data_IF_397980882814
#
_entry.id   IF_397980882814
#
_cell.length_a   1.000
_cell.length_b   1.000
_cell.length_c   1.000
_cell.angle_alpha   90.00
_cell.angle_beta   90.00
_cell.angle_gamma   90.00
#
_symmetry.space_group_name_H-M   'P 1'
#
loop_
_entity.id
_entity.type
_entity.pdbx_description
1 polymer ?
#
# COMPACT_ATOMS: atom_id res chain seq x y z
N UNK A 1 7.76 13.82 18.00
CA UNK A 1 7.33 12.19 16.55
C UNK A 1 7.02 13.89 15.66
N UNK A 2 7.96 13.49 14.77
CA UNK A 2 7.95 14.12 13.51
C UNK A 2 6.72 15.03 12.98
N UNK A 3 5.55 13.72 13.00
CA UNK A 3 4.29 14.04 12.27
C UNK A 3 3.14 14.00 13.29
N UNK A 4 3.13 14.14 14.49
CA UNK A 4 2.40 14.40 15.60
C UNK A 4 0.70 14.41 15.03
N UNK A 5 0.55 14.86 14.35
CA UNK A 5 -0.79 15.09 13.53
C UNK A 5 -1.16 14.16 12.57
N UNK A 6 -0.67 12.94 11.99
CA UNK A 6 -0.68 11.95 11.66
C UNK A 6 -1.26 11.22 12.17
N UNK A 7 -1.89 10.73 13.35
CA UNK A 7 -2.62 9.53 13.72
C UNK A 7 -4.28 9.87 13.57
N UNK A 8 -4.35 11.39 14.25
CA UNK A 8 -5.72 11.88 14.23
C UNK A 8 -6.24 11.81 12.62
N UNK A 9 -5.48 12.68 11.50
CA UNK A 9 -5.48 12.33 10.34
C UNK A 9 -5.96 10.75 9.80
N UNK A 10 -5.06 10.18 10.39
CA UNK A 10 -5.18 8.83 9.70
C UNK A 10 -6.71 8.16 10.41
N UNK A 11 -7.08 8.60 11.58
CA UNK A 11 -8.37 8.13 12.28
C UNK A 11 -9.82 9.12 11.58
N UNK A 12 -9.43 9.90 11.52
CA UNK A 12 -11.13 10.58 11.50
C UNK A 12 -11.05 11.33 9.83
N UNK A 13 -10.12 10.84 9.16
CA UNK A 13 -10.05 11.27 7.78
C UNK A 13 -9.80 10.00 6.81
N UNK A 14 -8.58 9.59 6.88
CA UNK A 14 -8.69 8.26 6.06
C UNK A 14 -9.58 7.08 6.02
N UNK A 15 -9.39 6.61 7.38
CA UNK A 15 -10.52 5.82 7.70
C UNK A 15 -11.48 5.50 7.05
N UNK A 16 -12.64 7.27 7.49
CA UNK A 16 -13.82 7.24 6.97
C UNK A 16 -13.80 7.33 5.43
N UNK A 17 -12.60 8.04 4.53
CA UNK A 17 -12.56 7.89 3.75
C UNK A 17 -12.55 6.57 2.60
N UNK A 18 -11.99 5.65 3.55
CA UNK A 18 -11.77 4.29 2.73
C UNK A 18 -12.93 3.31 3.13
N UNK A 19 -13.98 3.84 4.21
CA UNK A 19 -15.16 2.88 4.28
C UNK A 19 -16.10 3.18 3.19
N UNK A 20 -16.15 4.85 3.16
CA UNK A 20 -16.77 5.07 2.01
C UNK A 20 -16.47 5.29 0.66
N UNK A 21 -15.18 4.91 0.49
CA UNK A 21 -14.30 4.76 -1.57
C UNK A 21 -15.01 3.32 -1.65
N UNK A 22 -14.97 2.69 -0.66
CA UNK A 22 -14.63 1.01 -1.32
C UNK A 22 -16.25 0.79 -0.68
N UNK A 23 -17.44 1.61 0.04
CA UNK A 23 -18.78 0.34 0.00
C UNK A 23 -19.15 0.20 -0.83
N UNK A 24 -19.55 0.58 -1.99
CA UNK A 24 -20.43 0.12 -3.20
C UNK A 24 -19.35 -1.18 -3.58
N UNK A 25 -18.23 -1.09 -3.85
CA UNK A 25 -17.47 -2.26 -4.51
C UNK A 25 -17.34 -3.55 -3.92
N UNK A 26 -16.67 -3.43 -2.58
CA UNK A 26 -16.53 -4.51 -1.10
C UNK A 26 -17.39 -4.19 -0.14
N UNK A 27 -17.68 -3.19 0.96
CA UNK A 27 -18.11 -3.09 1.97
C UNK A 27 -19.84 -3.54 1.90
N UNK A 28 -20.05 -3.11 1.23
CA UNK A 28 -21.64 -3.49 0.53
C UNK A 28 -21.94 -4.77 0.39
N UNK A 29 -21.06 -5.24 0.05
CA UNK A 29 -20.94 -6.45 -1.25
C UNK A 29 -20.28 -7.94 -0.27
N UNK A 30 -20.15 -7.68 0.94
CA UNK A 30 -19.00 -8.48 2.09
C UNK A 30 -19.28 -9.99 1.51
N UNK A 31 -20.63 -10.80 1.91
CA UNK A 31 -20.85 -11.55 0.83
C UNK A 31 -20.68 -12.19 -0.24
N UNK A 32 -20.57 -11.79 -1.18
CA UNK A 32 -20.26 -11.58 -2.81
C UNK A 32 -19.44 -11.91 -2.79
N UNK A 33 -18.29 -11.06 -2.39
CA UNK A 33 -16.54 -10.82 -2.11
C UNK A 33 -15.73 -12.62 -2.22
N UNK A 34 -15.49 -12.29 -3.74
CA UNK A 34 -14.19 -13.29 -3.29
C UNK A 34 -13.33 -13.15 -2.47
N UNK A 35 -12.64 -14.86 -1.98
CA UNK A 35 -11.81 -14.82 -0.95
C UNK A 35 -10.65 -13.88 -1.16
N UNK A 36 -9.97 -13.65 -2.10
CA UNK A 36 -8.94 -12.91 -2.66
C UNK A 36 -9.14 -11.62 -2.25
N UNK A 37 -10.21 -10.90 -2.40
CA UNK A 37 -10.61 -9.05 -2.18
C UNK A 37 -10.72 -8.99 -0.69
N UNK A 38 -11.40 -9.97 -0.20
CA UNK A 38 -10.88 -10.30 1.34
C UNK A 38 -9.74 -10.56 2.04
N UNK A 39 -8.74 -11.35 1.72
CA UNK A 39 -7.55 -11.26 2.08
C UNK A 39 -6.48 -9.84 1.41
N UNK A 40 -6.87 -9.43 0.85
CA UNK A 40 -6.28 -8.28 0.38
C UNK A 40 -6.55 -6.49 1.48
N UNK A 41 -8.51 -7.15 1.43
CA UNK A 41 -8.97 -5.86 1.66
C UNK A 41 -8.67 -5.91 3.78
N UNK A 42 -8.37 -6.96 4.33
CA UNK A 42 -7.98 -7.34 5.33
C UNK A 42 -6.71 -7.05 5.95
N UNK A 43 -5.95 -7.53 5.06
CA UNK A 43 -4.29 -7.30 5.17
C UNK A 43 -3.97 -5.62 5.17
N UNK A 44 -4.63 -4.98 3.98
CA UNK A 44 -4.80 -4.01 3.66
C UNK A 44 -4.89 -2.87 5.16
N UNK A 45 -6.22 -3.20 5.43
CA UNK A 45 -6.69 -2.69 6.39
C UNK A 45 -5.90 -2.85 7.41
N UNK A 46 -5.53 -3.87 8.22
CA UNK A 46 -4.45 -4.17 9.16
C UNK A 46 -3.03 -3.53 9.07
N UNK A 47 -2.64 -3.45 7.70
CA UNK A 47 -1.44 -2.42 7.44
C UNK A 47 -2.02 -1.20 8.03
N UNK A 48 -2.95 -0.14 7.55
CA UNK A 48 -3.21 1.36 7.38
C UNK A 48 -3.19 0.82 9.29
N UNK A 49 -4.11 0.12 10.28
CA UNK A 49 -4.28 0.62 11.28
C UNK A 49 -3.25 -0.14 12.07
N UNK A 50 -1.97 -0.63 11.40
CA UNK A 50 -0.82 -1.25 12.30
C UNK A 50 0.07 0.27 12.32
N UNK A 51 0.06 1.33 11.25
CA UNK A 51 0.31 2.72 10.73
C UNK A 51 0.18 3.54 11.81
N UNK A 52 -1.27 3.18 11.51
CA UNK A 52 -2.20 4.62 12.75
C UNK A 52 -1.75 4.09 14.41
N UNK A 53 -1.44 2.69 14.98
CA UNK A 53 -1.27 2.88 16.13
C UNK A 53 -0.20 2.94 16.43
N UNK A 54 1.30 2.81 15.54
CA UNK A 54 2.54 3.18 15.31
C UNK A 54 2.31 4.55 15.81
N UNK A 55 2.06 5.07 14.72
CA UNK A 55 2.04 6.67 14.89
C UNK A 55 1.45 7.33 16.22
N UNK A 56 0.16 7.08 16.54
CA UNK A 56 -0.33 7.44 17.92
C UNK A 56 0.43 7.20 19.54
N UNK A 57 1.14 5.68 18.99
CA UNK A 57 2.00 5.58 20.16
C UNK A 57 3.27 6.55 20.25
N UNK A 58 4.03 6.01 18.83
CA UNK A 58 5.00 7.17 19.01
C UNK A 58 4.91 9.16 19.71
N UNK A 59 3.71 9.69 18.98
CA UNK A 59 3.07 10.69 19.80
C UNK A 59 2.68 10.78 20.70
N UNK A 60 2.18 9.83 21.65
CA UNK A 60 2.06 9.64 22.80
C UNK A 60 2.83 9.14 23.78
N UNK A 61 4.29 9.11 23.60
CA UNK A 61 5.62 9.06 23.89
C UNK A 61 5.90 7.21 24.46
N UNK A 62 4.70 6.52 23.81
CA UNK A 62 4.54 5.04 24.34
C UNK A 62 5.54 4.55 23.40
N UNK A 63 6.61 4.51 24.02
CA UNK A 63 7.70 3.75 22.69
C UNK A 63 7.97 2.33 23.48
N UNK A 64 7.67 1.92 24.35
CA UNK A 64 7.87 0.03 24.18
C UNK A 64 6.73 -0.25 24.19
N UNK A 65 5.45 -0.16 23.63
CA UNK A 65 4.22 -0.49 22.96
C UNK A 65 4.49 -0.15 21.62
N UNK A 66 5.02 0.90 21.27
CA UNK A 66 5.65 1.25 19.23
C UNK A 66 6.53 0.06 18.77
N UNK A 67 7.44 -0.26 20.07
CA UNK A 67 9.02 -1.73 19.80
C UNK A 67 7.80 -2.59 19.34
N UNK A 68 6.86 -3.02 20.31
CA UNK A 68 6.61 -4.39 20.36
C UNK A 68 5.61 -4.41 18.94
N UNK A 69 4.56 -3.23 19.07
CA UNK A 69 3.60 -3.24 17.89
C UNK A 69 4.09 -3.42 16.29
N UNK A 70 6.13 -2.76 16.29
CA UNK A 70 6.59 -2.93 15.13
C UNK A 70 7.03 -4.58 15.14
N UNK A 71 7.05 -5.07 15.51
CA UNK A 71 7.06 -6.83 14.92
C UNK A 71 6.11 -7.34 14.62
N UNK A 72 4.73 -6.27 14.37
CA UNK A 72 3.76 -7.18 13.25
C UNK A 72 3.64 -6.46 11.87
N UNK A 73 5.19 -5.78 11.75
CA UNK A 73 5.36 -5.80 10.39
C UNK A 73 6.17 -6.96 9.78
N UNK A 74 6.33 -7.74 10.34
CA UNK A 74 7.44 -9.11 10.11
C UNK A 74 6.17 -9.93 9.40
N UNK A 75 4.65 -9.91 9.84
CA UNK A 75 3.66 -10.89 9.45
C UNK A 75 2.55 -9.98 8.96
N UNK A 76 2.35 -8.72 8.92
CA UNK A 76 1.78 -8.03 8.40
C UNK A 76 2.38 -7.99 6.73
N UNK A 77 3.18 -7.42 6.92
CA UNK A 77 3.70 -7.28 4.79
C UNK A 77 3.79 -8.47 4.25
N UNK A 78 4.37 -9.40 4.81
CA UNK A 78 4.38 -10.40 3.69
C UNK A 78 2.79 -10.84 3.53
N UNK A 79 1.84 -11.11 4.81
CA UNK A 79 0.50 -11.14 4.22
C UNK A 79 -0.36 -10.44 3.35
N UNK A 80 0.24 -8.88 3.28
CA UNK A 80 -0.26 -7.81 2.56
C UNK A 80 0.20 -7.93 1.03
N UNK A 81 1.12 -8.83 0.60
CA UNK A 81 1.70 -8.81 -0.48
C UNK A 81 1.67 -10.03 -0.90
N UNK A 82 1.21 -11.31 -0.24
CA UNK A 82 0.44 -12.43 -0.65
C UNK A 82 -1.21 -11.87 -1.33
N UNK A 83 -1.76 -11.31 -0.42
CA UNK A 83 -2.54 -10.36 0.04
C UNK A 83 -3.38 -9.75 -1.39
N UNK A 84 -2.15 -8.92 -1.82
CA UNK A 84 -2.33 -8.12 -3.33
C UNK A 84 -2.38 -9.09 -4.52
N UNK A 85 -1.43 -9.59 -4.68
CA UNK A 85 -0.97 -10.83 -5.39
C UNK A 85 -2.35 -11.91 -5.44
N UNK A 86 -3.15 -11.94 -4.75
CA UNK A 86 -4.26 -13.20 -4.67
C UNK A 86 -5.44 -12.15 -5.51
N UNK A 87 -5.38 -10.67 -5.20
CA UNK A 87 -6.01 -9.46 -5.71
C UNK A 87 -6.03 -9.08 -7.09
N UNK A 88 -4.77 -9.32 -7.74
CA UNK A 88 -4.65 -9.14 -8.87
C UNK A 88 -4.51 -10.16 -9.55
N UNK A 89 -4.50 -11.74 -8.98
CA UNK A 89 -4.76 -12.88 -10.28
C UNK A 89 -6.65 -12.35 -10.01
N UNK A 90 -7.46 -12.35 -8.90
CA UNK A 90 -8.91 -12.30 -9.24
C UNK A 90 -9.18 -11.03 -10.26
N UNK A 91 -8.54 -10.08 -10.05
CA UNK A 91 -8.77 -8.98 -11.37
C UNK A 91 -8.70 -9.25 -12.70
N UNK A 92 -7.70 -10.45 -12.97
CA UNK A 92 -7.01 -10.97 -14.01
C UNK A 92 -8.17 -11.75 -14.36
N UNK A 93 -8.32 -12.92 -13.74
CA UNK A 93 -9.86 -13.76 -13.89
C UNK A 93 -10.94 -12.70 -14.45
N UNK A 94 -11.39 -11.87 -13.60
CA UNK A 94 -12.32 -11.00 -13.98
C UNK A 94 -11.95 -10.17 -15.53
N UNK A 95 -11.03 -9.83 -15.40
CA UNK A 95 -10.73 -9.31 -16.80
C UNK A 95 -11.19 -10.09 -18.07
N UNK A 96 -10.34 -11.24 -18.23
CA UNK A 96 -10.61 -12.61 -19.05
C UNK A 96 -12.32 -12.76 -18.91
N UNK A 97 -13.17 -13.45 -18.42
CA UNK A 97 -14.09 -13.56 -18.25
C UNK A 97 -15.10 -12.37 -18.23
N UNK A 98 -15.17 -11.33 -18.07
CA UNK A 98 -15.92 -9.97 -17.98
C UNK A 98 -16.87 -10.44 -17.11
N UNK A 99 -17.07 -11.27 -16.12
CA UNK A 99 -17.70 -11.25 -15.03
C UNK A 99 -18.32 -10.16 -14.22
N UNK A 100 -17.60 -8.77 -14.15
CA UNK A 100 -17.67 -7.22 -13.83
C UNK A 100 -17.34 -6.57 -14.65
N UNK A 101 -18.41 -5.67 -14.86
CA UNK A 101 -17.98 -4.10 -16.24
C UNK A 101 -17.02 -3.75 -15.38
N UNK A 102 -16.51 -3.45 -13.99
CA UNK A 102 -15.44 -2.86 -14.04
C UNK A 102 -14.25 -2.99 -14.18
N UNK A 103 -13.88 -4.38 -13.69
CA UNK A 103 -12.55 -5.20 -14.39
C UNK A 103 -12.52 -6.05 -15.65
N UNK A 104 -14.01 -5.97 -16.18
CA UNK A 104 -13.81 -5.91 -17.69
C UNK A 104 -13.03 -4.56 -18.38
N UNK A 105 -13.48 -3.70 -17.92
CA UNK A 105 -12.80 -2.02 -18.58
C UNK A 105 -11.66 -1.82 -18.18
N UNK A 106 -11.18 -2.20 -17.15
CA UNK A 106 -9.99 -1.68 -16.06
C UNK A 106 -8.93 -2.69 -15.26
N UNK A 107 -9.28 -3.93 -15.71
CA UNK A 107 -8.34 -4.77 -14.83
C UNK A 107 -7.40 -4.72 -15.33
N UNK A 108 -6.85 -4.96 -16.49
CA UNK A 108 -5.65 -5.02 -16.46
C UNK A 108 -4.81 -3.79 -16.39
N UNK A 109 -5.03 -2.69 -16.45
CA UNK A 109 -4.52 -1.50 -15.89
C UNK A 109 -4.38 -1.12 -14.53
N UNK A 110 -5.57 -1.46 -14.08
CA UNK A 110 -5.39 -1.70 -12.46
C UNK A 110 -4.05 -2.97 -11.95
N UNK A 111 -4.03 -3.76 -12.93
CA UNK A 111 -2.86 -4.82 -12.35
C UNK A 111 -1.76 -4.47 -12.19
N UNK A 112 -1.29 -3.60 -12.93
CA UNK A 112 -0.26 -2.75 -12.84
C UNK A 112 -0.01 -1.65 -11.96
N UNK A 113 -1.01 -1.07 -11.94
CA UNK A 113 -0.94 0.17 -10.86
C UNK A 113 -0.90 -1.07 -9.39
N UNK A 114 -1.61 -1.92 -8.83
CA UNK A 114 -1.41 -3.00 -8.01
C UNK A 114 -0.03 -3.17 -7.58
N UNK A 115 0.53 -3.63 -8.79
CA UNK A 115 1.85 -3.97 -8.84
C UNK A 115 2.80 -3.12 -8.19
N UNK A 116 2.76 -1.94 -8.76
CA UNK A 116 3.53 -0.98 -8.94
C UNK A 116 3.72 -0.25 -7.08
N UNK A 117 2.01 -0.09 -6.46
CA UNK A 117 1.44 0.47 -5.24
C UNK A 117 2.26 -0.88 -4.31
N UNK A 118 2.26 -2.14 -4.62
CA UNK A 118 2.57 -3.16 -3.61
C UNK A 118 3.89 -3.73 -3.78
N UNK A 119 4.89 -3.30 -4.34
CA UNK A 119 6.27 -3.29 -4.13
C UNK A 119 7.05 -1.88 -3.77
N UNK A 120 6.71 -0.72 -4.25
CA UNK A 120 6.28 0.38 -3.46
C UNK A 120 6.44 0.67 -1.66
N UNK A 121 5.18 -0.08 -1.39
CA UNK A 121 4.94 -0.70 -0.28
C UNK A 121 5.91 -1.02 0.85
N UNK A 122 5.92 -3.14 0.04
CA UNK A 122 7.20 -3.40 0.72
C UNK A 122 8.86 -2.33 0.88
N UNK A 123 9.00 -1.68 -0.18
CA UNK A 123 10.26 -1.55 -0.49
C UNK A 123 10.36 0.29 0.53
N UNK A 124 9.12 0.68 0.53
CA UNK A 124 8.97 1.75 1.59
C UNK A 124 9.19 1.27 3.50
N UNK A 125 8.48 0.27 3.20
CA UNK A 125 8.54 -0.21 4.61
C UNK A 125 9.79 -1.09 5.02
N UNK A 126 10.63 -1.82 4.28
CA UNK A 126 12.22 -1.98 4.00
C UNK A 126 13.12 -0.88 4.74
N UNK A 127 13.02 0.05 3.86
CA UNK A 127 13.39 1.89 3.61
C UNK A 127 13.48 2.37 5.07
N UNK A 128 12.17 2.33 5.83
CA UNK A 128 12.10 2.72 7.45
C UNK A 128 12.49 2.21 8.06
N UNK A 129 12.57 0.61 7.75
CA UNK A 129 13.51 0.01 9.15
C UNK A 129 14.78 0.38 9.28
N UNK A 130 15.17 0.37 7.51
CA UNK A 130 16.95 0.85 7.61
C UNK A 130 17.27 1.82 8.13
N UNK A 131 16.34 2.73 8.07
CA UNK A 131 15.90 4.53 8.74
C UNK A 131 15.63 5.00 10.23
N UNK A 132 15.35 3.62 10.76
CA UNK A 132 14.90 3.51 11.99
C UNK A 132 15.85 4.71 13.25
N UNK A 133 17.03 4.96 13.24
CA UNK A 133 18.00 5.44 13.37
C UNK A 133 17.94 7.18 13.30
N UNK A 134 17.27 7.00 12.08
CA UNK A 134 16.68 8.82 11.81
C UNK A 134 15.07 8.75 11.68
N UNK A 135 14.74 9.43 13.15
CA UNK A 135 13.67 9.39 13.75
C UNK A 135 12.38 10.18 12.47
N UNK A 136 12.88 11.20 11.50
CA UNK A 136 12.49 12.11 10.57
C UNK A 136 11.87 11.13 9.48
N UNK A 137 12.94 10.58 8.89
CA UNK A 137 13.36 9.60 7.97
C UNK A 137 12.17 8.30 7.95
N UNK A 138 12.04 7.77 9.13
CA UNK A 138 11.89 6.87 9.46
C UNK A 138 10.04 6.63 9.31
N UNK A 139 9.83 7.83 10.37
CA UNK A 139 8.77 8.56 10.04
C UNK A 139 7.84 8.92 8.34
N UNK A 140 8.42 9.42 7.94
CA UNK A 140 8.63 10.48 6.19
C UNK A 140 7.93 8.97 5.64
N UNK A 141 9.01 7.59 5.79
CA UNK A 141 8.78 6.21 4.52
C UNK A 141 7.20 5.49 5.35
N UNK A 142 7.28 5.52 6.55
CA UNK A 142 5.96 4.62 7.27
C UNK A 142 4.81 5.45 6.35
N UNK A 143 4.92 6.70 6.94
CA UNK A 143 3.41 7.58 6.39
C UNK A 143 3.43 7.79 4.57
N UNK A 144 4.68 7.29 3.72
CA UNK A 144 4.51 7.54 2.27
C UNK A 144 3.73 5.96 1.97
N UNK A 145 3.97 4.93 2.48
CA UNK A 145 3.18 4.19 2.38
C UNK A 145 1.70 3.88 2.71
N UNK A 146 1.27 4.82 3.67
CA UNK A 146 -0.31 4.91 3.41
C UNK A 146 -0.73 5.86 2.61
N UNK A 147 0.05 6.54 1.77
CA UNK A 147 -0.34 7.56 0.93
C UNK A 147 -0.69 6.97 -0.68
N UNK A 148 -0.01 5.85 -0.78
CA UNK A 148 -0.40 4.60 -1.96
C UNK A 148 -1.84 4.42 -1.89
N UNK A 149 -2.36 4.52 -0.88
CA UNK A 149 -4.06 4.39 -1.14
C UNK A 149 -4.38 5.41 -1.07
N UNK A 150 -4.26 6.44 -1.21
CA UNK A 150 -5.05 7.99 -1.52
C UNK A 150 -5.62 8.21 -2.99
N UNK A 151 -4.80 7.43 -3.93
CA UNK A 151 -4.95 7.08 -5.41
C UNK A 151 -6.45 6.43 -5.97
N UNK A 152 -6.58 4.97 -5.35
CA UNK A 152 -7.64 4.32 -5.28
C UNK A 152 -9.09 4.92 -4.34
N UNK A 153 -8.60 5.59 -3.54
CA UNK A 153 -10.10 6.29 -2.63
C UNK A 153 -10.53 7.38 -3.26
N UNK A 154 -9.60 8.41 -3.54
CA UNK A 154 -10.57 9.55 -4.45
C UNK A 154 -11.01 9.06 -5.66
N UNK A 155 -10.33 8.16 -6.32
CA UNK A 155 -10.62 7.25 -7.66
C UNK A 155 -11.97 7.08 -7.81
N UNK A 156 -12.82 6.23 -6.18
CA UNK A 156 -13.86 5.71 -6.02
C UNK A 156 -14.71 6.51 -5.44
N UNK A 157 -14.45 7.93 -4.87
CA UNK A 157 -15.53 8.43 -4.37
C UNK A 157 -16.16 9.38 -5.63
N UNK A 158 -17.76 9.52 -4.88
CA UNK A 158 -18.73 9.90 -5.66
C UNK A 158 -18.68 11.61 -6.60
N UNK A 159 -17.56 11.90 -7.03
CA UNK A 159 -17.45 12.84 -7.50
C UNK A 159 -16.86 13.17 -8.95
N UNK A 160 -17.12 14.20 -9.83
CA UNK A 160 -17.26 14.53 -11.01
C UNK A 160 -15.80 13.81 -11.99
N UNK A 161 -15.75 13.25 -12.54
CA UNK A 161 -14.90 11.89 -13.08
C UNK A 161 -13.82 13.09 -13.62
N UNK A 162 -12.41 13.04 -13.45
CA UNK A 162 -11.29 14.10 -13.61
C UNK A 162 -10.34 12.69 -14.30
N UNK A 163 -9.83 12.48 -15.20
CA UNK A 163 -8.62 11.40 -14.80
C UNK A 163 -7.51 11.90 -14.13
N UNK A 164 -7.16 10.62 -13.86
CA UNK A 164 -5.94 10.93 -12.99
C UNK A 164 -5.75 11.20 -11.75
N UNK A 165 -7.42 11.99 -11.15
CA UNK A 165 -7.33 12.60 -10.16
C UNK A 165 -6.83 12.16 -8.44
N UNK A 166 -6.96 10.93 -8.20
CA UNK A 166 -6.30 10.09 -7.10
C UNK A 166 -4.91 10.31 -7.15
N UNK A 167 -4.29 10.40 -7.99
CA UNK A 167 -2.66 10.45 -8.36
C UNK A 167 -2.09 12.27 -8.41
N UNK A 168 -3.24 12.81 -8.79
CA UNK A 168 -2.83 14.64 -8.50
C UNK A 168 -3.10 14.26 -6.96
N UNK A 169 -4.15 14.51 -6.77
CA UNK A 169 -4.57 14.61 -5.24
C UNK A 169 -3.10 13.86 -3.93
N UNK A 170 -3.03 12.74 -4.18
CA UNK A 170 -2.10 12.01 -3.81
C UNK A 170 -0.69 12.65 -3.84
N UNK A 171 -0.29 13.08 -5.07
CA UNK A 171 0.97 14.15 -5.34
C UNK A 171 0.92 15.05 -4.76
N UNK A 172 -0.68 16.00 -4.76
CA UNK A 172 -0.48 17.25 -4.05
C UNK A 172 -0.05 16.91 -2.41
N UNK A 173 -0.72 16.28 -1.85
CA UNK A 173 -1.05 15.84 -0.36
C UNK A 173 0.58 15.70 -0.22
N UNK A 174 1.32 14.74 -0.81
CA UNK A 174 3.28 14.22 -0.67
C UNK A 174 3.51 15.69 -0.94
N UNK A 175 3.63 16.41 -2.16
CA UNK A 175 4.59 17.76 -1.82
C UNK A 175 4.28 18.68 -0.65
N UNK A 176 3.23 18.88 -0.20
CA UNK A 176 2.35 19.63 0.68
C UNK A 176 3.16 19.07 2.13
N UNK A 177 3.41 17.48 2.32
CA UNK A 177 4.01 17.44 3.56
C UNK A 177 5.49 17.37 3.23
N UNK A 178 5.61 17.01 1.81
CA UNK A 178 7.61 17.76 2.20
C UNK A 178 7.74 19.23 2.27
N UNK A 179 6.71 19.84 1.94
CA UNK A 179 7.12 21.20 1.79
C UNK A 179 7.23 21.47 3.64
N UNK A 180 6.50 20.71 4.28
CA UNK A 180 6.38 20.95 5.93
C UNK A 180 7.90 20.97 6.64
N UNK A 181 8.32 19.85 5.80
CA UNK A 181 9.89 19.04 6.05
C UNK A 181 10.90 18.81 4.88
N UNK A 182 11.18 19.54 4.15
CA UNK A 182 12.15 19.03 3.18
C UNK A 182 13.50 18.20 3.61
N UNK A 183 14.52 18.31 4.56
CA UNK A 183 15.26 17.58 5.09
C UNK A 183 14.92 16.22 5.42
N UNK A 184 14.19 15.88 6.08
CA UNK A 184 13.38 14.31 6.34
C UNK A 184 12.22 13.79 5.12
N UNK A 185 11.85 14.97 4.58
CA UNK A 185 10.61 14.99 3.58
C UNK A 185 10.65 13.65 2.68
N UNK A 186 11.77 13.79 2.03
CA UNK A 186 11.96 13.43 0.48
C UNK A 186 11.58 11.75 0.33
N UNK A 187 11.01 10.93 1.47
CA UNK A 187 10.12 9.58 0.99
C UNK A 187 8.77 10.73 0.11
N UNK A 188 8.41 11.63 0.25
CA UNK A 188 7.44 12.18 -0.12
C UNK A 188 7.61 12.77 -1.95
N UNK A 189 8.47 13.15 -1.81
CA UNK A 189 8.68 13.13 -3.22
C UNK A 189 8.84 11.88 -4.11
N UNK A 190 9.70 10.58 -3.34
CA UNK A 190 9.35 9.46 -4.28
C UNK A 190 7.56 8.97 -4.27
N UNK A 191 7.21 9.31 -3.80
CA UNK A 191 5.39 9.51 -3.87
C UNK A 191 4.56 10.41 -4.84
N UNK A 192 5.23 11.19 -4.71
CA UNK A 192 5.15 12.12 -6.21
C UNK A 192 5.33 11.45 -7.71
N UNK A 193 6.79 10.77 -7.57
CA UNK A 193 7.25 10.30 -8.34
C UNK A 193 6.69 8.67 -9.23
N UNK A 194 6.12 8.48 -7.61
CA UNK A 194 5.10 6.77 -7.81
C UNK A 194 4.01 7.45 -8.14
N UNK A 195 3.18 8.37 -7.90
CA UNK A 195 1.99 8.65 -8.45
C UNK A 195 1.80 9.50 -9.74
N UNK A 196 2.55 10.14 -10.39
CA UNK A 196 3.21 10.56 -11.62
C UNK A 196 3.66 9.14 -13.01
N UNK A 197 3.99 8.54 -12.37
CA UNK A 197 4.69 6.56 -13.18
C UNK A 197 3.40 5.95 -13.41
N UNK A 198 2.24 6.01 -11.82
CA UNK A 198 1.05 5.04 -11.96
C UNK A 198 0.15 5.99 -13.27
N UNK A 199 0.37 6.90 -12.73
CA UNK A 199 -0.71 8.05 -14.01
C UNK A 199 -0.08 7.49 -15.02
N UNK A 200 0.97 7.40 -15.64
CA UNK A 200 1.64 7.59 -17.07
C UNK A 200 1.78 5.91 -17.77
N UNK A 201 1.64 5.25 -16.79
CA UNK A 201 2.00 3.59 -16.99
C UNK A 201 0.42 3.51 -17.25
N UNK A 202 -0.71 3.80 -16.97
CA UNK A 202 -1.85 3.68 -16.41
C UNK A 202 -2.20 3.57 -18.16
N UNK A 203 -2.06 4.80 -18.30
CA UNK A 203 -2.55 5.43 -20.41
C UNK A 203 -1.35 4.56 -21.18
N UNK A 204 -0.02 4.05 -20.90
CA UNK A 204 0.68 3.64 -21.76
C UNK A 204 0.73 2.15 -21.76
N UNK A 205 1.60 1.70 -21.04
CA UNK A 205 2.25 0.12 -20.94
C UNK A 205 0.64 -0.56 -20.37
N UNK A 206 -0.53 -0.24 -19.21
CA UNK A 206 -0.68 -1.00 -18.98
C UNK A 206 -2.02 -0.94 -19.72
N UNK A 207 -2.27 0.09 -20.83
CA UNK A 207 -3.94 0.42 -22.11
C UNK A 207 -2.79 -0.57 -22.89
N UNK A 208 -1.65 -1.31 -23.36
CA UNK A 208 -1.44 -1.65 -24.47
C UNK A 208 -2.17 -3.41 -24.58
N UNK A 209 -2.21 -3.76 -25.52
CA UNK A 209 -2.45 -4.88 -25.70
C UNK A 209 -1.75 -5.86 -25.55
N UNK A 210 -0.45 -5.67 -25.67
CA UNK A 210 0.56 -6.54 -25.34
C UNK A 210 0.56 -7.36 -23.75
N UNK A 211 0.42 -5.97 -22.55
CA UNK A 211 0.32 -6.04 -21.24
C UNK A 211 -1.54 -6.46 -20.43
N UNK A 212 -2.24 -6.28 -21.61
CA UNK A 212 -3.86 -7.00 -21.65
C UNK A 212 -3.18 -8.58 -21.95
N UNK A 213 -2.58 -9.37 -23.24
CA UNK A 213 -2.15 -10.59 -22.82
C UNK A 213 -1.84 -10.98 -21.80
N UNK A 214 -0.36 -10.15 -21.79
CA UNK A 214 0.09 -10.61 -20.48
C UNK A 214 -0.49 -11.03 -19.39
N UNK A 215 -1.65 -10.14 -18.37
CA UNK A 215 -2.59 -10.34 -17.56
C UNK A 215 -3.33 -11.45 -18.05
N UNK A 216 -3.69 -11.60 -19.33
CA UNK A 216 -5.17 -12.79 -19.83
C UNK A 216 -4.13 -13.79 -19.49
N UNK A 217 -2.98 -14.43 -19.49
CA UNK A 217 -2.25 -15.75 -18.93
C UNK A 217 -2.16 -15.40 -17.19
N UNK A 218 -2.09 -14.21 -16.65
CA UNK A 218 -1.81 -14.10 -15.10
C UNK A 218 -3.34 -15.20 -14.80
N UNK A 219 -4.35 -15.29 -15.67
CA UNK A 219 -5.40 -15.54 -15.11
C UNK A 219 -5.57 -16.96 -14.97
N UNK A 220 -4.68 -17.40 -16.02
CA UNK A 220 -4.97 -18.92 -16.10
C UNK A 220 -3.43 -19.35 -14.69
N UNK A 221 -3.11 -18.64 -14.30
CA UNK A 221 -1.66 -19.08 -13.18
C UNK A 221 -2.80 -19.78 -12.11
N UNK A 222 -2.54 -20.15 -11.31
CA UNK A 222 -3.14 -21.03 -9.71
C UNK A 222 -2.70 -19.84 -8.88
N UNK A 223 -3.48 -18.73 -8.26
CA UNK A 223 -3.74 -17.92 -6.71
C UNK A 223 -2.51 -18.04 -6.21
N UNK A 224 -2.66 -19.27 -5.49
CA UNK A 224 -1.19 -19.87 -4.67
C UNK A 224 0.09 -19.57 -5.60
N UNK A 225 0.73 -19.96 -7.21
CA UNK A 225 1.82 -19.85 -7.31
C UNK A 225 2.15 -18.46 -7.12
N UNK A 226 0.94 -17.40 -7.51
CA UNK A 226 1.42 -15.91 -7.06
C UNK A 226 1.41 -15.70 -5.93
N UNK A 227 0.99 -15.98 -4.95
CA UNK A 227 0.64 -15.32 -3.56
C UNK A 227 1.66 -15.82 -2.48
N UNK A 228 2.17 -16.99 -2.81
CA UNK A 228 3.36 -17.93 -2.08
C UNK A 228 4.92 -17.21 -2.63
N UNK A 229 4.82 -16.82 -3.52
CA UNK A 229 6.48 -16.06 -3.67
C UNK A 229 6.44 -14.74 -3.72
N UNK A 230 5.17 -13.93 -3.52
CA UNK A 230 4.93 -12.37 -3.14
C UNK A 230 5.16 -12.05 -1.86
N UNK A 231 4.51 -13.43 -0.92
CA UNK A 231 4.75 -13.59 0.90
C UNK A 231 6.08 -13.70 1.01
N UNK A 232 6.89 -14.58 0.14
CA UNK A 232 8.12 -15.08 0.75
C UNK A 232 9.19 -13.92 0.34
N UNK A 233 8.73 -13.16 -1.30
CA UNK A 233 9.26 -12.00 -1.48
C UNK A 233 9.51 -11.10 -0.28
N UNK A 234 8.56 -10.57 0.31
CA UNK A 234 8.23 -9.86 0.85
C UNK A 234 8.72 -9.79 2.75
N UNK A 235 8.25 -11.41 2.92
CA UNK A 235 9.23 -11.97 3.99
C UNK A 235 10.66 -11.31 3.99
N UNK A 236 11.50 -12.22 2.90
CA UNK A 236 12.91 -12.03 3.10
C UNK A 236 13.21 -10.67 3.14
N UNK A 237 12.41 -9.36 2.01
CA UNK A 237 12.63 -8.16 2.08
C UNK A 237 13.01 -7.17 3.60
N UNK A 238 11.52 -8.30 4.28
CA UNK A 238 11.78 -7.35 5.90
C UNK A 238 12.85 -8.20 6.43
N UNK A 239 12.76 -9.30 6.69
CA UNK A 239 13.81 -10.03 7.47
C UNK A 239 15.16 -10.02 7.32
N UNK A 240 15.79 -9.81 6.05
CA UNK A 240 17.00 -9.18 6.33
C UNK A 240 17.58 -7.94 6.79
N UNK A 241 16.80 -6.95 6.73
CA UNK A 241 16.74 -5.71 7.38
C UNK A 241 16.17 -5.63 8.87
N UNK A 242 15.59 -6.40 9.39
CA UNK A 242 15.36 -6.73 10.77
C UNK A 242 16.59 -6.59 12.15
N UNK A 243 16.59 -5.78 12.96
CA UNK A 243 17.14 -5.51 13.85
C UNK A 243 16.84 -7.13 14.88
N UNK A 244 17.31 -7.92 14.73
CA UNK A 244 17.14 -9.47 15.24
C UNK A 244 18.48 -9.19 16.30
N UNK A 245 18.79 -7.88 17.11
CA UNK A 245 19.56 -8.05 17.87
C UNK A 245 21.15 -8.09 17.76
N UNK A 246 22.17 -6.79 17.15
CA UNK A 246 23.63 -7.29 17.72
C UNK A 246 23.35 -7.24 19.38
N UNK A 247 23.39 -8.30 19.93
CA UNK A 247 23.90 -8.54 21.35
C UNK A 247 24.45 -9.09 21.53
N UNK A 248 25.50 -9.00 22.80
CA UNK A 248 26.52 -9.42 23.31
C UNK A 248 28.17 -9.51 22.48
N UNK A 249 28.93 -8.45 22.34
CA UNK A 249 30.00 -7.65 22.15
C UNK A 249 30.18 -6.36 22.66
N UNK A 250 30.22 -6.30 23.81
CA UNK A 250 30.76 -4.93 24.55
C UNK A 250 30.15 -4.83 26.22
N UNK A 251 30.57 -6.08 27.03
CA UNK A 251 30.97 -6.40 28.62
C UNK A 251 32.06 -7.33 28.76
N UNK A 252 33.00 -7.07 28.27
CA UNK A 252 34.59 -7.73 28.67
C UNK A 252 35.38 -6.43 29.41
#
# INVERSE_FOLDING_TARGET
MPYRFAWPILLFALLPAILIAFWPGYFGNLPRSSFAFHAHGLTASAWVLLVLAQSWTASTRRFASHRWLARAVLVAVPLFAGGAALAMQSMAVKFVTKSEPFYAALGARLGLDDVVASVSLVWMVRAAILARRRVGLHAAYMLSTVLLVLSPIIARLPVPHVPHLGELFTAAVALALYATRPRDGWPFLLVVALATLRAVQFETVAASATWARLVGMLADVPAAALALPATLAAAAAIWTVWPWQRGAASVA
#
